data_IF_603640943018
#
_entry.id   IF_603640943018
#
_cell.length_a   1.000
_cell.length_b   1.000
_cell.length_c   1.000
_cell.angle_alpha   90.00
_cell.angle_beta   90.00
_cell.angle_gamma   90.00
#
_symmetry.space_group_name_H-M   'P 1'
#
loop_
_entity.id
_entity.type
_entity.pdbx_description
1 polymer ?
#
# COMPACT_ATOMS: atom_id res chain seq x y z
N UNK A 1 -7.73 -21.03 10.96
CA UNK A 1 -7.50 -21.13 9.59
C UNK A 1 -7.52 -19.60 9.91
N UNK A 2 -7.02 -18.99 8.49
CA UNK A 2 -6.83 -17.56 8.15
C UNK A 2 -8.04 -16.76 7.59
N UNK A 3 -8.19 -15.65 8.23
CA UNK A 3 -9.30 -15.05 8.22
C UNK A 3 -9.18 -14.02 6.37
N UNK A 4 -8.07 -14.12 6.05
CA UNK A 4 -7.84 -13.55 4.38
C UNK A 4 -8.56 -14.76 3.48
N UNK A 5 -9.57 -14.49 2.46
CA UNK A 5 -9.80 -15.43 1.32
C UNK A 5 -9.09 -15.18 -0.18
N UNK A 6 -7.96 -15.56 -0.08
CA UNK A 6 -7.47 -15.42 -1.40
C UNK A 6 -8.15 -15.22 -2.65
N UNK A 7 -8.31 -14.59 -3.71
CA UNK A 7 -8.65 -14.85 -4.94
C UNK A 7 -7.99 -14.77 -5.71
N UNK A 8 -7.65 -15.78 -7.05
CA UNK A 8 -6.36 -15.20 -8.33
C UNK A 8 -7.13 -15.74 -9.24
N UNK A 9 -6.80 -14.09 -9.91
CA UNK A 9 -7.27 -14.36 -11.42
C UNK A 9 -6.03 -15.33 -12.38
N UNK A 10 -6.73 -16.58 -11.97
CA UNK A 10 -5.43 -17.43 -12.69
C UNK A 10 -6.32 -18.80 -13.89
N UNK A 11 -7.71 -18.19 -14.30
CA UNK A 11 -8.38 -18.93 -14.80
C UNK A 11 -8.28 -19.36 -16.31
N UNK A 12 -6.81 -18.80 -16.77
CA UNK A 12 -6.20 -18.88 -18.44
C UNK A 12 -4.80 -19.37 -17.86
N UNK A 13 -4.24 -19.45 -16.74
CA UNK A 13 -3.33 -19.94 -16.47
C UNK A 13 -1.85 -18.89 -16.04
N UNK A 14 -2.35 -17.78 -16.24
CA UNK A 14 -1.10 -16.34 -16.35
C UNK A 14 -0.63 -16.30 -14.78
N UNK A 15 -1.16 -17.19 -13.09
CA UNK A 15 -0.22 -16.65 -12.56
C UNK A 15 -0.53 -18.48 -11.56
N UNK A 16 -0.77 -19.31 -12.01
CA UNK A 16 -0.08 -20.64 -11.56
C UNK A 16 0.71 -21.20 -11.24
N UNK A 17 1.79 -20.62 -11.82
CA UNK A 17 3.17 -20.75 -11.43
C UNK A 17 3.58 -19.70 -10.19
N UNK A 18 3.00 -18.72 -10.07
CA UNK A 18 3.11 -17.98 -8.84
C UNK A 18 2.13 -18.25 -7.36
N UNK A 19 0.91 -19.02 -7.90
CA UNK A 19 0.38 -19.29 -6.52
C UNK A 19 0.88 -19.24 -5.00
N UNK A 20 2.21 -20.05 -5.51
CA UNK A 20 2.55 -20.50 -3.76
C UNK A 20 3.26 -19.37 -2.91
N UNK A 21 3.67 -18.42 -4.29
CA UNK A 21 4.79 -17.19 -3.56
C UNK A 21 3.66 -16.31 -3.14
N UNK A 22 2.14 -16.11 -3.79
CA UNK A 22 1.03 -15.22 -3.69
C UNK A 22 0.66 -15.94 -2.15
N UNK A 23 0.83 -16.81 -1.72
CA UNK A 23 0.41 -17.53 -0.74
C UNK A 23 1.30 -17.65 0.47
N UNK A 24 1.99 -17.76 0.25
CA UNK A 24 2.79 -17.08 1.50
C UNK A 24 3.12 -15.36 2.00
N UNK A 25 3.18 -14.81 0.51
CA UNK A 25 3.51 -13.56 0.98
C UNK A 25 1.98 -13.05 1.74
N UNK A 26 0.70 -13.51 1.63
CA UNK A 26 -0.23 -13.36 2.29
C UNK A 26 -0.54 -13.79 3.37
N UNK A 27 -0.26 -14.30 3.27
CA UNK A 27 -0.15 -15.10 5.31
C UNK A 27 1.06 -14.65 5.80
N UNK A 28 1.90 -13.87 5.30
CA UNK A 28 3.21 -12.98 6.00
C UNK A 28 2.69 -12.23 6.62
N UNK A 29 2.03 -11.31 5.93
CA UNK A 29 0.99 -10.10 5.47
C UNK A 29 -0.34 -10.17 7.22
N UNK A 30 -1.01 -11.34 7.04
CA UNK A 30 -2.13 -11.78 7.56
C UNK A 30 -1.40 -11.88 9.06
N UNK A 31 -0.29 -12.71 9.52
CA UNK A 31 0.32 -13.03 10.88
C UNK A 31 0.65 -11.65 11.28
N UNK A 32 1.33 -11.01 10.53
CA UNK A 32 1.87 -10.01 11.22
C UNK A 32 0.82 -8.75 10.96
N UNK A 33 0.01 -8.39 10.27
CA UNK A 33 -0.65 -6.93 10.22
C UNK A 33 -2.10 -7.32 11.45
N UNK A 34 -2.85 -8.83 11.30
CA UNK A 34 -3.60 -8.83 11.85
C UNK A 34 -3.83 -8.94 13.45
N UNK A 35 -2.90 -9.10 14.76
CA UNK A 35 -2.64 -9.22 16.24
C UNK A 35 -2.22 -7.76 16.13
N UNK A 36 -1.74 -7.16 15.05
CA UNK A 36 -1.04 -5.65 15.84
C UNK A 36 -2.39 -4.53 15.34
N UNK A 37 -3.09 -4.80 14.44
CA UNK A 37 -4.37 -4.05 13.98
C UNK A 37 -5.82 -4.79 14.77
N UNK A 38 -5.38 -5.84 15.11
CA UNK A 38 -6.56 -6.59 15.70
C UNK A 38 -7.81 -6.59 15.01
N UNK A 39 -7.04 -7.01 13.70
CA UNK A 39 -8.20 -7.13 12.70
C UNK A 39 -9.17 -8.83 13.14
N UNK A 40 -10.39 -8.68 13.37
CA UNK A 40 -11.12 -9.43 13.71
C UNK A 40 -12.76 -10.22 12.77
N UNK A 41 -12.63 -9.58 11.62
CA UNK A 41 -13.23 -9.54 10.83
C UNK A 41 -12.53 -10.63 9.70
N UNK A 42 -13.05 -11.19 8.34
CA UNK A 42 -12.79 -12.02 7.23
C UNK A 42 -12.30 -10.77 5.95
N UNK A 43 -11.13 -11.26 5.15
CA UNK A 43 -10.51 -9.76 4.10
C UNK A 43 -10.84 -10.77 2.85
N UNK A 44 -11.62 -10.36 1.55
CA UNK A 44 -11.05 -11.32 0.80
C UNK A 44 -10.10 -10.40 -0.15
N UNK A 45 -9.13 -10.93 -0.90
CA UNK A 45 -7.97 -10.43 -1.29
C UNK A 45 -7.97 -11.02 -2.84
N UNK A 46 -7.85 -10.04 -4.02
CA UNK A 46 -8.15 -10.20 -5.32
C UNK A 46 -7.22 -10.34 -5.26
N UNK A 47 -5.61 -11.31 -5.98
CA UNK A 47 -4.55 -11.08 -6.78
C UNK A 47 -4.83 -11.13 -8.63
N UNK A 48 -4.23 -10.30 -9.15
CA UNK A 48 -4.29 -10.11 -10.21
C UNK A 48 -2.88 -9.68 -11.03
N UNK A 49 -2.45 -9.78 -12.17
CA UNK A 49 -1.48 -9.43 -13.48
C UNK A 49 -2.47 -8.73 -14.53
N UNK A 50 -3.90 -8.30 -14.33
CA UNK A 50 -4.41 -8.24 -15.53
C UNK A 50 -5.01 -6.60 -15.45
N UNK A 51 -4.84 -6.16 -14.30
CA UNK A 51 -4.88 -4.79 -13.68
C UNK A 51 -4.01 -4.25 -13.57
N UNK A 52 -3.78 -3.29 -14.66
CA UNK A 52 -2.41 -2.24 -14.85
C UNK A 52 -2.16 -1.20 -13.38
N UNK A 53 -2.25 -1.81 -12.48
CA UNK A 53 -2.15 -1.08 -11.48
C UNK A 53 -1.22 -1.06 -10.22
N UNK A 54 0.11 -1.33 -10.99
CA UNK A 54 1.48 -1.45 -10.13
C UNK A 54 2.45 -0.35 -10.41
N UNK A 55 3.38 0.16 -9.42
CA UNK A 55 4.50 0.82 -9.50
C UNK A 55 5.40 -0.39 -10.33
N UNK A 56 5.97 0.66 -11.77
CA UNK A 56 6.49 0.47 -12.93
C UNK A 56 7.48 -0.44 -12.08
N UNK A 57 8.62 0.27 -11.10
CA UNK A 57 9.55 -0.06 -10.68
C UNK A 57 9.32 -0.97 -9.32
N UNK A 58 8.43 -1.06 -9.00
CA UNK A 58 8.09 -2.62 -7.76
C UNK A 58 7.22 -3.76 -8.05
N UNK A 59 6.71 -3.37 -9.22
CA UNK A 59 6.22 -4.95 -9.72
C UNK A 59 4.88 -5.02 -9.04
N UNK A 60 4.90 -4.32 -7.79
CA UNK A 60 3.50 -4.97 -7.23
C UNK A 60 2.56 -3.12 -6.67
N UNK A 61 1.35 -3.15 -6.45
CA UNK A 61 0.37 -2.39 -6.14
C UNK A 61 -0.42 -2.54 -5.70
N UNK A 62 -1.51 -1.83 -4.55
CA UNK A 62 -2.94 -2.34 -4.12
C UNK A 62 -3.63 -1.19 -4.21
N UNK A 63 -5.04 -1.59 -3.73
CA UNK A 63 -6.22 -0.54 -3.90
C UNK A 63 -6.94 -1.18 -2.56
N UNK A 64 -7.34 -0.29 -1.46
CA UNK A 64 -8.18 -1.08 -0.51
C UNK A 64 -9.85 -0.75 -1.11
N UNK A 65 -10.82 -1.46 -1.29
CA UNK A 65 -12.21 -1.11 -1.75
C UNK A 65 -12.82 -0.70 -0.48
N UNK A 66 -13.05 -1.45 0.52
CA UNK A 66 -13.93 -1.81 1.63
C UNK A 66 -12.63 -2.42 2.77
N UNK A 67 -13.44 -2.58 3.97
CA UNK A 67 -12.41 -2.90 5.20
C UNK A 67 -12.39 -4.27 5.12
N UNK A 68 -12.98 -5.53 4.23
CA UNK A 68 -13.19 -6.71 3.44
C UNK A 68 -12.81 -6.97 2.06
N UNK A 69 -12.61 -5.81 1.39
CA UNK A 69 -12.36 -6.25 0.13
C UNK A 69 -10.95 -5.26 -0.70
N UNK A 70 -9.56 -5.91 -0.68
CA UNK A 70 -8.56 -5.51 -1.48
C UNK A 70 -8.45 -5.93 -2.81
N UNK A 71 -7.85 -5.17 -3.53
CA UNK A 71 -7.33 -5.62 -4.88
C UNK A 71 -5.85 -5.50 -5.16
N UNK A 72 -4.79 -6.31 -4.98
CA UNK A 72 -3.36 -6.62 -5.13
C UNK A 72 -2.98 -6.73 -6.85
N UNK A 73 -2.51 -5.57 -7.35
CA UNK A 73 -1.98 -5.81 -8.76
C UNK A 73 -0.65 -6.49 -8.97
N UNK A 74 0.46 -7.20 -9.80
CA UNK A 74 1.28 -7.39 -9.64
C UNK A 74 1.82 -8.08 -11.23
N UNK A 75 2.74 -7.57 -11.33
CA UNK A 75 3.93 -7.65 -12.46
C UNK A 75 4.74 -9.18 -12.40
N UNK A 76 4.56 -10.23 -13.86
CA UNK A 76 5.23 -11.48 -13.53
C UNK A 76 6.05 -11.36 -13.47
N UNK A 77 7.37 -10.40 -14.25
CA UNK A 77 8.17 -10.56 -13.69
C UNK A 77 9.41 -9.99 -12.99
N UNK A 78 8.96 -9.05 -12.18
CA UNK A 78 8.89 -7.89 -11.00
C UNK A 78 8.80 -8.44 -9.67
N UNK A 79 7.84 -9.03 -9.50
CA UNK A 79 6.45 -9.03 -8.54
C UNK A 79 7.22 -10.57 -7.56
N UNK A 80 7.73 -10.22 -6.18
CA UNK A 80 8.55 -11.05 -5.50
C UNK A 80 8.05 -11.17 -4.11
N UNK A 81 7.70 -12.18 -3.63
CA UNK A 81 6.89 -12.56 -2.43
C UNK A 81 6.89 -11.18 -1.21
N UNK A 82 8.74 -10.63 -1.09
CA UNK A 82 8.72 -9.64 -0.30
C UNK A 82 7.90 -8.49 -0.27
N UNK A 83 7.84 -8.11 -2.22
CA UNK A 83 6.79 -6.88 -2.40
C UNK A 83 5.58 -6.81 -2.66
N UNK A 84 4.97 -8.11 -2.79
CA UNK A 84 3.95 -8.57 -2.67
C UNK A 84 3.19 -8.83 -0.90
N UNK A 85 3.55 -8.85 -0.09
CA UNK A 85 3.42 -9.29 1.18
C UNK A 85 3.30 -7.48 1.90
N UNK A 86 4.23 -6.65 1.45
CA UNK A 86 4.92 -5.31 1.77
C UNK A 86 3.31 -4.60 1.63
N UNK A 87 2.99 -4.86 -0.15
CA UNK A 87 1.96 -3.64 -0.42
C UNK A 87 0.47 -4.34 0.15
N UNK A 88 0.34 -5.81 0.69
CA UNK A 88 -0.83 -5.93 1.35
C UNK A 88 -0.78 -6.13 2.69
N UNK A 89 0.30 -5.27 3.48
CA UNK A 89 0.54 -4.71 5.22
C UNK A 89 -0.38 -3.62 4.89
N UNK A 90 0.54 -2.77 4.08
CA UNK A 90 -0.06 -1.54 3.45
C UNK A 90 -1.29 -1.26 3.07
N UNK A 91 -1.91 -2.07 2.54
CA UNK A 91 -3.57 -2.25 1.94
C UNK A 91 -4.50 -2.87 3.37
N UNK A 92 -3.70 -3.12 4.30
CA UNK A 92 -4.66 -4.05 5.19
C UNK A 92 -4.70 -3.13 6.63
N UNK A 93 -3.56 -2.09 6.60
CA UNK A 93 -3.61 -1.12 7.48
C UNK A 93 -5.47 -0.36 6.68
N UNK A 94 -5.30 0.17 5.48
CA UNK A 94 -6.57 0.80 4.93
C UNK A 94 -7.68 0.10 5.39
N UNK A 95 -7.48 -1.38 5.12
CA UNK A 95 -8.45 -1.96 5.50
C UNK A 95 -9.03 -2.06 6.88
N UNK A 96 -7.90 -2.32 7.95
CA UNK A 96 -8.30 -2.11 9.24
C UNK A 96 -8.91 -0.67 9.43
N UNK A 97 -8.61 0.41 8.70
CA UNK A 97 -9.31 1.81 8.87
C UNK A 97 -10.73 1.61 9.30
N UNK A 98 -10.92 0.99 7.45
CA UNK A 98 -12.41 1.18 7.33
C UNK A 98 -13.39 0.33 7.80
N UNK A 99 -12.87 -0.49 8.36
CA UNK A 99 -13.68 -1.58 9.37
C UNK A 99 -13.89 -0.87 10.84
N UNK A 100 -13.09 -0.07 11.32
CA UNK A 100 -13.00 0.72 12.45
C UNK A 100 -13.62 1.92 12.79
N UNK A 101 -13.12 2.49 11.29
CA UNK A 101 -13.92 4.28 11.46
C UNK A 101 -14.42 4.10 9.36
N UNK A 102 -15.75 4.47 9.03
CA UNK A 102 -15.79 4.27 7.52
C UNK A 102 -16.29 5.82 7.59
N UNK A 103 -15.70 6.71 8.39
CA UNK A 103 -15.85 8.63 7.98
C UNK A 103 -14.92 8.07 6.69
N UNK A 104 -14.97 9.25 5.62
CA UNK A 104 -14.64 9.37 4.31
C UNK A 104 -13.06 10.72 5.06
N UNK A 105 -12.31 10.05 3.96
CA UNK A 105 -11.39 10.94 3.86
C UNK A 105 -11.49 12.44 3.11
N UNK A 106 -11.40 13.42 3.57
CA UNK A 106 -11.82 14.48 2.69
C UNK A 106 -11.19 15.51 2.28
N UNK A 107 -9.91 15.76 2.96
CA UNK A 107 -8.94 16.78 3.12
C UNK A 107 -7.15 16.01 2.57
N UNK A 108 -6.55 16.82 1.82
CA UNK A 108 -5.21 16.61 1.87
C UNK A 108 -4.95 16.05 3.53
N UNK A 109 -5.23 16.80 4.49
CA UNK A 109 -4.67 16.25 5.88
C UNK A 109 -4.84 15.33 6.33
N UNK A 110 -6.24 14.53 6.10
CA UNK A 110 -6.36 12.84 6.01
C UNK A 110 -5.62 12.04 5.45
N UNK A 111 -5.55 12.55 4.03
CA UNK A 111 -5.06 11.47 3.38
C UNK A 111 -3.17 11.85 4.02
N UNK A 112 -2.78 12.42 4.09
CA UNK A 112 -1.28 12.34 4.61
C UNK A 112 -1.39 11.66 5.80
N UNK A 113 -2.36 11.66 6.78
CA UNK A 113 -2.35 11.16 7.86
C UNK A 113 -2.55 9.75 7.92
N UNK A 114 -3.84 9.00 6.58
CA UNK A 114 -4.12 7.74 7.00
C UNK A 114 -2.81 7.28 6.07
N UNK A 115 -2.19 7.63 4.80
CA UNK A 115 -1.40 7.12 3.83
C UNK A 115 0.22 6.84 4.49
N UNK A 116 0.46 8.10 5.96
CA UNK A 116 1.82 8.23 6.56
C UNK A 116 1.63 6.86 7.62
N UNK A 117 -0.06 6.57 8.09
CA UNK A 117 -0.01 5.72 9.19
C UNK A 117 0.41 4.27 8.57
N UNK A 118 0.07 3.72 7.02
CA UNK A 118 0.65 2.37 6.36
C UNK A 118 1.54 2.46 6.15
N UNK A 119 2.54 3.46 5.77
CA UNK A 119 3.50 3.87 5.36
C UNK A 119 4.42 3.24 6.85
N UNK A 120 3.64 3.80 8.36
CA UNK A 120 4.70 3.40 9.41
C UNK A 120 4.35 1.79 9.37
N UNK A 121 3.25 1.21 9.08
CA UNK A 121 3.34 -0.29 9.56
C UNK A 121 4.22 -1.38 8.48
N UNK A 122 4.36 -0.46 7.22
CA UNK A 122 5.12 -1.29 5.98
C UNK A 122 6.23 -0.86 6.50
N UNK A 123 6.89 -0.15 6.81
CA UNK A 123 8.17 0.29 6.82
C UNK A 123 8.59 -0.57 8.52
N UNK A 124 7.79 -0.78 9.76
CA UNK A 124 8.13 -1.84 10.88
C UNK A 124 8.12 -3.27 10.15
N UNK A 125 6.96 -3.47 9.06
CA UNK A 125 7.06 -4.90 8.49
C UNK A 125 8.15 -4.97 7.76
N UNK A 126 9.05 -4.24 6.65
CA UNK A 126 10.16 -4.84 6.04
C UNK A 126 10.86 -4.26 6.91
N UNK A 127 11.68 -4.16 7.95
CA UNK A 127 12.79 -3.20 8.64
C UNK A 127 14.05 -4.40 8.73
N UNK A 128 13.81 -5.74 8.71
CA UNK A 128 14.67 -6.51 8.97
C UNK A 128 14.87 -7.22 7.54
N UNK A 129 14.54 -6.84 6.34
CA UNK A 129 14.24 -7.21 5.27
C UNK A 129 15.73 -6.60 4.20
N UNK A 130 15.91 -7.75 3.43
CA UNK A 130 16.66 -7.23 2.55
C UNK A 130 16.12 -6.43 1.46
N UNK A 131 15.00 -7.30 1.11
CA UNK A 131 14.52 -6.40 -0.16
C UNK A 131 13.23 -5.16 0.63
N UNK A 132 13.01 -4.35 -0.04
CA UNK A 132 12.43 -2.95 0.35
C UNK A 132 11.58 -2.58 -1.31
N UNK A 133 10.50 -1.70 -1.16
CA UNK A 133 10.03 -1.19 -2.24
C UNK A 133 11.07 0.19 -2.68
N UNK A 134 11.22 0.47 -4.01
CA UNK A 134 11.57 1.60 -4.43
C UNK A 134 10.81 3.08 -3.83
N UNK A 135 9.73 2.76 -3.26
CA UNK A 135 8.90 3.76 -2.68
C UNK A 135 9.18 3.67 -1.20
N UNK A 136 9.43 2.91 -0.70
CA UNK A 136 9.81 2.85 0.89
C UNK A 136 11.37 3.80 1.10
N UNK A 137 11.78 3.10 0.00
CA UNK A 137 13.56 3.40 0.56
C UNK A 137 13.25 4.61 -0.12
N UNK A 138 12.86 5.18 -1.05
CA UNK A 138 12.52 6.73 -1.40
C UNK A 138 12.16 7.57 0.00
N UNK A 139 11.26 7.36 0.70
CA UNK A 139 10.73 7.95 1.89
C UNK A 139 11.49 7.69 2.58
N UNK A 140 12.20 6.68 3.54
CA UNK A 140 12.95 6.60 4.25
C UNK A 140 14.46 7.44 4.10
N UNK A 141 15.40 7.70 3.06
CA UNK A 141 15.86 8.53 2.41
C UNK A 141 15.89 9.35 2.72
N UNK A 142 14.58 10.56 2.69
CA UNK A 142 14.42 11.51 2.69
C UNK A 142 14.63 12.51 4.04
N UNK A 143 15.53 13.67 3.90
CA UNK A 143 15.80 14.38 4.89
C UNK A 143 14.51 15.09 5.61
N UNK A 144 14.74 15.38 6.78
CA UNK A 144 14.14 16.59 7.34
C UNK A 144 13.23 17.72 7.08
N UNK A 145 14.97 17.96 6.50
CA UNK A 145 14.72 19.10 5.66
C UNK A 145 14.46 19.32 4.57
N UNK A 146 14.02 18.58 3.69
CA UNK A 146 13.34 18.05 2.73
C UNK A 146 12.25 18.20 2.55
N UNK A 147 11.51 17.22 3.85
CA UNK A 147 10.38 17.07 4.51
C UNK A 147 9.78 18.41 4.90
N UNK A 148 10.14 19.55 5.49
CA UNK A 148 9.86 20.57 5.75
C UNK A 148 9.44 21.60 4.51
N UNK A 149 10.12 21.46 3.91
CA UNK A 149 10.16 21.90 2.40
C UNK A 149 8.60 21.65 1.38
N UNK A 150 8.70 20.37 0.97
CA UNK A 150 7.81 19.92 0.98
C UNK A 150 6.61 19.81 1.74
N UNK A 151 6.46 20.28 2.94
CA UNK A 151 5.45 21.13 3.65
C UNK A 151 4.88 22.64 3.69
N UNK A 152 5.96 22.88 3.41
CA UNK A 152 5.66 24.41 2.99
C UNK A 152 5.32 24.45 1.90
N UNK A 153 5.24 23.90 0.89
CA UNK A 153 5.07 24.05 -0.67
C UNK A 153 3.28 23.37 -0.25
N UNK A 154 2.78 22.67 0.43
CA UNK A 154 1.24 21.86 0.74
C UNK A 154 0.61 22.69 1.61
N UNK A 155 0.98 22.90 2.54
CA UNK A 155 0.60 23.79 4.10
C UNK A 155 -0.80 24.27 3.74
N UNK A 156 -0.91 25.02 3.13
CA UNK A 156 -2.04 26.11 2.46
C UNK A 156 -3.20 25.13 1.95
N UNK A 157 -2.86 24.45 1.33
CA UNK A 157 -3.77 23.48 1.11
C UNK A 157 -4.04 21.61 1.89
N UNK A 158 -3.24 21.78 3.05
CA UNK A 158 -4.24 20.62 4.04
C UNK A 158 -5.16 20.73 4.48
N UNK A 159 -6.15 21.15 4.59
CA UNK A 159 -7.73 21.41 4.92
C UNK A 159 -8.60 21.83 3.92
N UNK A 160 -7.97 21.58 2.34
CA UNK A 160 -8.83 21.55 1.29
C UNK A 160 -9.02 20.10 0.70
N UNK A 161 -10.42 19.94 -0.34
CA UNK A 161 -10.59 19.11 -0.85
C UNK A 161 -10.11 18.64 -1.73
N UNK A 162 -9.69 19.66 -2.72
CA UNK A 162 -9.65 20.27 -4.27
C UNK A 162 -7.79 20.19 -3.88
N UNK A 163 -7.47 19.35 -4.54
CA UNK A 163 -5.74 19.35 -4.18
C UNK A 163 -5.48 17.82 -5.46
N UNK A 164 -4.24 18.12 -6.25
CA UNK A 164 -4.10 17.17 -7.09
C UNK A 164 -3.78 15.96 -6.48
N UNK A 165 -4.27 14.95 -6.22
CA UNK A 165 -3.71 13.34 -5.25
C UNK A 165 -2.85 12.63 -6.51
N UNK A 166 -2.42 12.65 -7.60
CA UNK A 166 -1.64 11.92 -8.34
C UNK A 166 -0.29 13.00 -7.94
N UNK A 167 -0.73 14.42 -8.32
CA UNK A 167 1.09 14.84 -8.04
C UNK A 167 1.39 14.79 -6.43
N UNK A 168 0.99 14.59 -5.65
CA UNK A 168 1.34 14.43 -4.33
C UNK A 168 1.59 13.17 -4.29
N UNK A 169 0.62 12.35 -4.05
CA UNK A 169 1.08 11.21 -3.55
C UNK A 169 1.89 10.01 -4.75
N UNK A 170 2.29 10.00 -5.57
CA UNK A 170 2.32 9.60 -6.54
C UNK A 170 3.76 10.16 -7.81
N UNK A 171 3.44 11.35 -8.33
CA UNK A 171 4.30 11.95 -9.06
C UNK A 171 5.05 12.78 -9.27
N UNK A 172 4.94 13.57 -8.24
CA UNK A 172 5.31 14.97 -8.36
C UNK A 172 4.92 16.03 -8.91
N UNK A 173 5.95 16.93 -9.00
CA UNK A 173 6.41 18.06 -10.27
C UNK A 173 7.46 18.83 -9.98
N UNK A 174 7.14 19.71 -11.05
CA UNK A 174 9.00 20.90 -11.03
C UNK A 174 9.56 21.06 -9.73
N UNK A 175 8.03 21.32 -8.56
CA UNK A 175 8.83 21.96 -6.93
C UNK A 175 8.55 20.69 -5.68
N UNK A 176 7.73 19.59 -6.24
CA UNK A 176 7.36 18.16 -5.48
C UNK A 176 8.26 17.01 -6.12
N UNK A 177 8.87 16.32 -5.11
CA UNK A 177 9.07 15.10 -5.61
C UNK A 177 8.17 14.39 -5.51
N UNK A 178 9.04 13.07 -6.37
CA UNK A 178 7.97 11.83 -6.49
C UNK A 178 7.84 11.58 -4.80
N UNK A 179 6.27 11.11 -4.27
CA UNK A 179 6.31 10.60 -3.40
C UNK A 179 6.14 11.74 -2.33
N UNK A 180 5.32 12.85 -2.91
CA UNK A 180 5.58 14.21 -1.44
C UNK A 180 4.81 13.97 -0.40
N UNK A 181 3.68 13.13 -0.56
CA UNK A 181 2.17 12.98 0.66
C UNK A 181 2.78 12.06 1.30
#
# INVERSE_FOLDING_TARGET
MGKINLLLTEANGNLSDKKKMIINATKAAEEYTFPKLKIDWDIDILVTNRIQMTIPENGAGGYTFFADFIQISIDDKKATENLISENIVHELCHASRWGKNPEWMKTLFDNLIFEGLACVLETEFIKNKAEKSLFIKTILERSDEQNKEILALIHNKLDSDNYNYNEIFFNGNDKLPRWSG
#
